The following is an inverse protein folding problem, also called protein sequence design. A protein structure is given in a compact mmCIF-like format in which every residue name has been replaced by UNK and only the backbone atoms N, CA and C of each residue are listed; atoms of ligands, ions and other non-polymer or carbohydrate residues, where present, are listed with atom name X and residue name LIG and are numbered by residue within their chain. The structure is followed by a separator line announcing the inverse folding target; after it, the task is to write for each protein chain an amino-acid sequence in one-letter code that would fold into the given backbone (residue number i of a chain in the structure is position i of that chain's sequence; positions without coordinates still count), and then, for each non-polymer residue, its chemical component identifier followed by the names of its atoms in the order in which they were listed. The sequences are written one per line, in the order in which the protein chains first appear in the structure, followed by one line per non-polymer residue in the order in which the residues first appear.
data_IF_673022585405
#
_entry.id   IF_673022585405
#
_cell.length_a   1.000
_cell.length_b   1.000
_cell.length_c   1.000
_cell.angle_alpha   90.00
_cell.angle_beta   90.00
_cell.angle_gamma   90.00
#
_symmetry.space_group_name_H-M   'P 1'
#
loop_
_entity.id
_entity.type
_entity.pdbx_description
1 polymer ?
#
# COMPACT_ATOMS: atom_id res chain seq x y z
N UNK A 1 -14.91 -7.28 8.37
CA UNK A 1 -16.15 -7.85 7.04
C UNK A 1 -15.48 -8.02 5.98
N UNK A 2 -15.59 -9.28 5.13
CA UNK A 2 -14.45 -8.99 4.39
C UNK A 2 -15.05 -9.09 2.91
N UNK A 3 -14.13 -8.89 2.19
CA UNK A 3 -14.22 -8.09 0.83
C UNK A 3 -14.61 -9.32 -0.16
N UNK A 4 -14.08 -10.59 0.02
CA UNK A 4 -13.78 -11.79 -0.94
C UNK A 4 -13.71 -12.76 0.12
N UNK A 5 -13.92 -13.82 -0.22
CA UNK A 5 -13.38 -15.35 1.03
C UNK A 5 -13.45 -16.38 -0.40
N UNK A 6 -12.46 -17.56 -0.29
CA UNK A 6 -12.38 -18.48 -1.45
C UNK A 6 -11.92 -19.88 -0.44
N UNK A 7 -12.72 -20.73 -0.21
CA UNK A 7 -12.04 -22.07 0.98
C UNK A 7 -12.60 -23.22 0.06
N UNK A 8 -11.05 -23.90 -0.50
CA UNK A 8 -11.24 -25.06 -1.04
C UNK A 8 -10.02 -26.14 -0.63
N UNK A 9 -10.28 -26.99 -0.99
CA UNK A 9 -9.48 -28.58 -1.27
C UNK A 9 -8.72 -28.71 -2.21
N UNK A 10 -7.91 -28.37 -2.49
CA UNK A 10 -6.91 -28.43 -4.11
C UNK A 10 -6.11 -29.28 -3.81
N UNK A 11 -5.25 -29.71 -5.20
CA UNK A 11 -3.78 -30.62 -5.16
C UNK A 11 -2.86 -29.79 -4.82
N UNK A 12 -1.22 -30.14 -4.39
CA UNK A 12 -0.31 -29.98 -3.91
C UNK A 12 -0.09 -28.79 -5.56
N UNK A 13 -0.21 -29.69 -6.72
CA UNK A 13 -0.22 -29.22 -8.13
C UNK A 13 -0.60 -27.77 -8.22
N UNK A 14 -2.46 -27.78 -8.21
CA UNK A 14 -2.69 -26.72 -7.96
C UNK A 14 -2.43 -25.45 -6.94
N UNK A 15 -2.05 -26.16 -5.97
CA UNK A 15 -1.95 -24.85 -4.72
C UNK A 15 -0.54 -24.08 -5.80
N UNK A 16 0.27 -24.94 -6.01
CA UNK A 16 1.54 -24.26 -6.15
C UNK A 16 1.30 -23.52 -8.42
N UNK A 17 0.09 -24.12 -8.39
CA UNK A 17 -0.03 -22.95 -10.11
C UNK A 17 -0.43 -21.80 -9.24
N UNK A 18 -1.38 -21.66 -8.27
CA UNK A 18 -2.00 -20.23 -7.72
C UNK A 18 -0.96 -19.60 -7.60
N UNK A 19 -0.06 -20.27 -6.67
CA UNK A 19 0.68 -19.33 -5.71
C UNK A 19 1.79 -18.29 -6.63
N UNK A 20 2.14 -19.63 -8.23
CA UNK A 20 2.60 -18.81 -8.96
C UNK A 20 1.76 -17.58 -9.90
N UNK A 21 0.62 -18.20 -9.60
CA UNK A 21 -0.56 -16.63 -10.78
C UNK A 21 -0.24 -15.74 -9.81
N UNK A 22 -0.71 -15.86 -8.19
CA UNK A 22 -0.54 -14.68 -7.55
C UNK A 22 1.07 -13.80 -7.17
N UNK A 23 2.03 -14.39 -7.21
CA UNK A 23 3.20 -13.84 -7.49
C UNK A 23 3.31 -13.15 -9.27
N UNK A 24 3.06 -13.67 -10.40
CA UNK A 24 3.25 -12.94 -11.66
C UNK A 24 2.16 -11.99 -11.62
N UNK A 25 0.79 -11.71 -11.54
CA UNK A 25 0.23 -10.87 -10.81
C UNK A 25 0.91 -9.38 -10.22
N UNK A 26 1.11 -9.85 -8.56
CA UNK A 26 1.91 -8.58 -8.18
C UNK A 26 3.17 -8.08 -8.83
N UNK A 27 4.13 -9.09 -9.72
CA UNK A 27 5.03 -8.70 -10.35
C UNK A 27 4.64 -8.02 -11.60
N UNK A 28 3.93 -8.28 -12.20
CA UNK A 28 3.27 -7.59 -13.78
C UNK A 28 2.19 -6.29 -13.50
N UNK A 29 1.43 -5.95 -12.53
CA UNK A 29 0.32 -5.46 -12.50
C UNK A 29 0.37 -4.38 -11.03
N UNK A 30 1.27 -4.98 -10.19
CA UNK A 30 1.11 -4.87 -8.79
C UNK A 30 -0.48 -4.84 -8.41
N UNK A 31 -1.08 -5.61 -8.74
CA UNK A 31 -2.96 -6.07 -8.54
C UNK A 31 -3.05 -6.94 -8.19
N UNK A 32 -3.99 -7.79 -6.96
CA UNK A 32 -4.68 -9.16 -6.93
C UNK A 32 -5.92 -8.79 -7.44
N UNK A 33 -6.23 -9.98 -8.72
CA UNK A 33 -7.20 -9.82 -9.24
C UNK A 33 -8.52 -11.43 -8.08
N UNK A 34 -9.15 -11.07 -7.85
CA UNK A 34 -10.44 -12.29 -6.96
C UNK A 34 -11.41 -12.31 -7.72
N UNK A 35 -11.17 -13.01 -8.99
CA UNK A 35 -11.74 -13.43 -10.27
C UNK A 35 -12.92 -12.35 -10.56
N UNK A 36 -14.49 -12.28 -10.90
CA UNK A 36 -15.26 -11.22 -11.41
C UNK A 36 -15.41 -10.26 -10.29
N UNK A 37 -15.39 -10.82 -8.62
CA UNK A 37 -15.15 -9.84 -7.71
C UNK A 37 -14.90 -8.18 -7.78
N UNK A 38 -13.27 -8.84 -8.66
CA UNK A 38 -12.18 -7.44 -8.72
C UNK A 38 -10.70 -7.42 -8.65
N UNK A 39 -10.62 -6.43 -8.36
CA UNK A 39 -9.00 -6.24 -8.03
C UNK A 39 -8.59 -5.33 -7.11
N UNK A 40 -7.43 -5.37 -6.02
CA UNK A 40 -6.86 -4.86 -5.24
C UNK A 40 -5.70 -4.12 -5.56
N UNK A 41 -5.47 -2.82 -5.61
CA UNK A 41 -3.79 -2.63 -5.43
C UNK A 41 -2.95 -2.64 -4.47
N UNK A 42 -2.02 -3.28 -4.97
CA UNK A 42 -1.00 -3.88 -3.92
C UNK A 42 0.25 -2.33 -3.92
N UNK A 43 0.97 -2.13 -2.52
CA UNK A 43 2.10 -1.09 -2.55
C UNK A 43 2.95 -1.45 -2.93
N UNK A 44 4.30 -0.91 -3.33
CA UNK A 44 5.55 -1.28 -3.58
C UNK A 44 6.17 -1.75 -2.66
N UNK A 45 6.04 -1.66 -1.29
CA UNK A 45 6.28 -1.77 -0.11
C UNK A 45 5.09 -2.92 0.67
N UNK A 46 5.53 -3.61 1.36
CA UNK A 46 4.59 -4.46 2.17
C UNK A 46 4.87 -5.30 3.63
N UNK A 47 4.43 -4.86 4.68
CA UNK A 47 4.69 -5.88 5.96
C UNK A 47 4.05 -7.49 5.15
N UNK A 48 5.27 -7.99 5.36
CA UNK A 48 4.88 -9.58 5.06
C UNK A 48 5.63 -10.83 6.36
N UNK A 49 4.84 -12.01 6.12
CA UNK A 49 4.95 -12.62 7.36
C UNK A 49 4.57 -14.12 6.84
N UNK A 50 5.28 -15.05 7.21
CA UNK A 50 5.35 -16.45 6.88
C UNK A 50 5.07 -17.30 8.13
N UNK A 51 4.45 -18.12 8.59
CA UNK A 51 4.44 -18.62 9.45
C UNK A 51 3.80 -20.06 9.36
N UNK A 52 4.24 -20.90 10.02
CA UNK A 52 4.34 -22.58 9.88
C UNK A 52 4.21 -22.96 11.47
N UNK A 53 2.97 -23.46 11.30
CA UNK A 53 2.49 -23.64 12.37
C UNK A 53 2.07 -25.95 12.15
N UNK A 54 2.08 -26.20 13.54
CA UNK A 54 1.86 -27.75 13.73
C UNK A 54 0.49 -27.66 14.98
N UNK A 55 -0.86 -27.76 14.31
CA UNK A 55 -2.09 -27.24 15.37
C UNK A 55 -2.03 -28.43 16.15
N UNK A 56 -1.58 -29.87 15.32
CA UNK A 56 -1.65 -31.04 16.38
C UNK A 56 -1.04 -31.86 15.88
N UNK A 57 -0.61 -33.54 16.24
CA UNK A 57 0.01 -34.68 15.70
C UNK A 57 0.17 -34.87 14.07
N UNK A 58 -1.18 -34.13 13.68
CA UNK A 58 -1.22 -34.67 12.31
C UNK A 58 -1.86 -33.53 11.39
N UNK A 59 -1.70 -32.80 11.85
CA UNK A 59 -2.16 -31.35 11.42
C UNK A 59 -1.05 -30.16 10.89
N UNK A 60 -0.40 -29.71 9.91
CA UNK A 60 0.09 -28.49 9.44
C UNK A 60 -0.60 -27.30 8.78
N UNK A 61 -1.02 -26.17 9.39
CA UNK A 61 -0.81 -24.56 8.13
C UNK A 61 0.22 -23.94 8.00
N UNK A 62 -0.03 -23.56 6.88
CA UNK A 62 1.47 -22.84 6.58
C UNK A 62 0.48 -21.63 5.71
N UNK A 63 0.49 -20.18 6.91
CA UNK A 63 0.04 -18.72 6.00
C UNK A 63 1.14 -17.90 5.59
N UNK A 64 0.24 -17.12 4.57
CA UNK A 64 1.74 -16.20 3.88
C UNK A 64 0.12 -14.99 4.16
N UNK A 65 0.86 -14.38 4.94
CA UNK A 65 -0.15 -12.50 4.92
C UNK A 65 0.86 -11.64 4.61
N UNK A 66 0.14 -11.01 4.10
CA UNK A 66 0.67 -9.49 3.42
C UNK A 66 -0.35 -8.26 3.83
N UNK A 67 0.38 -7.20 4.52
CA UNK A 67 -0.73 -6.20 4.67
C UNK A 67 -0.06 -4.98 4.26
N UNK A 68 -0.88 -3.51 4.11
CA UNK A 68 -0.41 -2.06 3.33
C UNK A 68 -1.59 -1.67 3.91
N UNK A 69 -1.49 -0.22 3.96
CA UNK A 69 -2.24 0.79 3.76
C UNK A 69 -2.72 1.23 2.27
N UNK A 70 -3.95 1.52 2.13
CA UNK A 70 -4.12 1.46 0.62
C UNK A 70 -4.03 2.70 0.42
N UNK A 71 -3.18 3.15 -0.64
CA UNK A 71 -2.45 4.29 -1.03
C UNK A 71 -3.15 5.74 -1.03
N UNK A 72 -4.47 5.17 -1.78
CA UNK A 72 -5.59 6.11 -2.57
C UNK A 72 -6.05 6.67 -1.06
N UNK A 73 -5.93 6.14 -0.02
CA UNK A 73 -6.57 6.63 1.70
C UNK A 73 -5.53 7.57 2.08
N UNK A 74 -4.39 7.74 2.13
CA UNK A 74 -2.91 8.52 2.20
C UNK A 74 -3.68 9.54 2.00
N UNK A 75 -3.70 9.58 0.49
CA UNK A 75 -3.94 11.67 -0.12
C UNK A 75 -4.82 11.94 0.53
N UNK A 76 -5.57 11.03 1.05
CA UNK A 76 -6.73 12.10 1.91
C UNK A 76 -7.08 12.77 2.46
N UNK A 77 -5.97 12.46 3.43
CA UNK A 77 -5.06 12.96 4.65
C UNK A 77 -4.53 14.35 4.99
N UNK A 78 -3.73 14.51 3.63
CA UNK A 78 -2.45 15.46 3.41
C UNK A 78 -3.23 16.47 2.57
N UNK A 79 -4.44 16.20 2.06
CA UNK A 79 -5.40 17.16 1.47
C UNK A 79 -6.00 18.55 2.40
N UNK A 80 -6.16 17.84 3.89
CA UNK A 80 -6.90 18.88 4.97
C UNK A 80 -5.48 20.01 5.66
N UNK A 81 -4.89 20.07 4.83
CA UNK A 81 -3.64 20.25 6.09
C UNK A 81 -2.63 21.74 5.11
N UNK A 82 -3.48 22.02 4.10
CA UNK A 82 -2.96 23.21 3.34
C UNK A 82 -3.81 24.20 2.97
N UNK A 83 -4.19 25.32 3.84
CA UNK A 83 -4.70 26.50 3.37
C UNK A 83 -4.58 27.61 5.04
N UNK A 84 -3.77 28.25 5.37
CA UNK A 84 -3.69 29.81 5.44
C UNK A 84 -1.75 29.98 5.47
N UNK A 85 -1.24 30.88 4.80
CA UNK A 85 -0.71 31.95 4.84
C UNK A 85 0.29 32.17 4.08
N UNK A 86 -0.16 33.05 2.67
CA UNK A 86 0.85 33.84 1.88
C UNK A 86 0.30 35.01 2.51
N UNK A 87 0.26 36.22 2.66
CA UNK A 87 0.60 37.62 2.28
C UNK A 87 1.54 38.56 2.93
N UNK A 88 2.82 39.01 2.54
CA UNK A 88 3.18 39.74 3.46
C UNK A 88 4.80 39.61 3.20
N UNK A 89 4.68 40.09 1.27
CA UNK A 89 6.31 40.73 1.38
C UNK A 89 6.36 41.89 1.34
N UNK A 90 7.22 42.05 2.56
CA UNK A 90 7.58 43.48 2.78
C UNK A 90 9.09 43.40 1.71
N UNK A 91 9.37 44.22 0.70
CA UNK A 91 10.67 44.48 0.14
C UNK A 91 11.41 45.17 1.05
N UNK A 92 13.01 44.79 1.41
CA UNK A 92 14.01 45.53 1.92
C UNK A 92 14.30 46.95 1.27
N UNK A 93 13.81 48.07 1.96
CA UNK A 93 14.58 48.85 1.02
C UNK A 93 15.84 49.18 1.89
N UNK A 94 17.47 49.19 1.32
CA UNK A 94 18.67 49.35 1.87
C UNK A 94 19.33 50.61 0.85
N UNK A 95 20.30 51.05 1.17
CA UNK A 95 20.68 52.86 1.35
C UNK A 95 20.92 53.39 1.00
N UNK A 96 20.97 54.51 0.51
CA UNK A 96 21.70 55.49 -0.29
C UNK A 96 21.86 56.94 0.05
N UNK A 97 23.02 57.52 0.77
CA UNK A 97 23.37 58.71 1.80
C UNK A 97 23.68 59.90 -0.09
N UNK A 98 22.59 61.11 0.29
CA UNK A 98 23.14 62.29 -0.51
C UNK A 98 23.21 63.65 0.64
N UNK A 99 24.27 64.13 0.23
CA UNK A 99 25.24 65.12 0.91
C UNK A 99 24.03 66.56 0.78
N UNK A 100 24.10 67.68 1.55
CA UNK A 100 24.33 69.25 1.78
C UNK A 100 23.56 70.05 2.55
N UNK A 101 24.71 70.81 3.28
CA UNK A 101 24.59 72.15 3.22
C UNK A 101 25.69 72.62 4.40
#
# INVERSE_FOLDING_TARGET
MDIYEDARTVSRADLAAWLRQLASQLETTGQVFYGAAGTIAVADQVRCELEIEQEDQDEFSIEIEFSWVNPKAATATDAAGVQKAEAATEEPESPEDTTGE
#
